data_IF_725779886116
#
_entry.id   IF_725779886116
#
_cell.length_a   1.000
_cell.length_b   1.000
_cell.length_c   1.000
_cell.angle_alpha   90.00
_cell.angle_beta   90.00
_cell.angle_gamma   90.00
#
_symmetry.space_group_name_H-M   'P 1'
#
loop_
_entity.id
_entity.type
_entity.pdbx_description
1 polymer ?
#
# COMPACT_ATOMS: atom_id res chain seq x y z
N UNK A 1 90.22 -22.54 -13.00
CA UNK A 1 89.63 -21.66 -12.10
C UNK A 1 88.48 -21.69 -12.06
N UNK A 2 88.10 -22.23 -11.15
CA UNK A 2 86.63 -22.29 -10.34
C UNK A 2 86.44 -21.38 -9.22
N UNK A 3 85.82 -20.48 -9.84
CA UNK A 3 85.31 -19.11 -8.30
C UNK A 3 84.00 -20.10 -7.62
N UNK A 4 84.91 -19.69 -6.40
CA UNK A 4 84.45 -20.40 -5.10
C UNK A 4 83.60 -19.43 -4.46
N UNK A 5 82.14 -18.80 -4.90
CA UNK A 5 81.34 -17.85 -4.27
C UNK A 5 81.19 -18.45 -3.74
N UNK A 6 80.63 -17.16 -2.27
CA UNK A 6 80.72 -17.80 -1.06
C UNK A 6 79.04 -18.01 -0.88
N UNK A 7 78.97 -19.47 -0.02
CA UNK A 7 77.50 -19.87 -0.09
C UNK A 7 76.96 -19.71 0.63
N UNK A 8 77.30 -18.50 1.81
CA UNK A 8 76.21 -17.71 2.35
C UNK A 8 75.40 -17.12 1.56
N UNK A 9 75.73 -16.30 0.67
CA UNK A 9 74.68 -15.37 -0.42
C UNK A 9 73.58 -16.42 -1.09
N UNK A 10 73.88 -17.34 -1.18
CA UNK A 10 72.92 -17.94 -2.05
C UNK A 10 71.86 -18.56 -0.95
N UNK A 11 72.16 -18.80 0.32
CA UNK A 11 71.08 -19.46 0.92
C UNK A 11 70.13 -18.29 1.59
N UNK A 12 70.71 -16.87 2.03
CA UNK A 12 69.99 -16.20 2.02
C UNK A 12 68.92 -15.41 1.32
N UNK A 13 69.39 -15.52 -0.49
CA UNK A 13 68.90 -15.49 -1.53
C UNK A 13 67.68 -16.22 -1.49
N UNK A 14 67.79 -17.18 -0.94
CA UNK A 14 66.52 -18.58 -1.29
C UNK A 14 66.13 -17.76 -0.15
N UNK A 15 66.26 -17.80 1.08
CA UNK A 15 64.99 -17.20 2.74
C UNK A 15 64.54 -16.60 1.64
N UNK A 16 64.77 -15.06 1.21
CA UNK A 16 64.08 -14.30 0.64
C UNK A 16 62.86 -14.60 -0.40
N UNK A 17 63.68 -15.00 -1.13
CA UNK A 17 62.47 -15.23 -2.77
C UNK A 17 61.43 -16.18 -1.98
N UNK A 18 61.92 -17.12 -0.98
CA UNK A 18 60.73 -18.22 0.04
C UNK A 18 59.12 -16.89 0.05
N UNK A 19 60.24 -15.76 0.88
CA UNK A 19 59.12 -15.09 1.62
C UNK A 19 58.31 -14.13 0.23
N UNK A 20 58.83 -13.68 -0.81
CA UNK A 20 58.55 -13.25 -1.48
C UNK A 20 57.59 -14.11 -2.47
N UNK A 21 57.39 -15.48 -2.76
CA UNK A 21 56.60 -16.34 -2.59
C UNK A 21 55.48 -16.57 -1.78
N UNK A 22 55.65 -16.51 -0.88
CA UNK A 22 54.83 -16.83 0.19
C UNK A 22 53.49 -15.93 0.45
N UNK A 23 54.27 -14.27 0.26
CA UNK A 23 53.86 -13.37 -0.22
C UNK A 23 52.67 -13.08 -1.52
N UNK A 24 53.12 -13.53 -2.85
CA UNK A 24 52.49 -13.02 -3.73
C UNK A 24 51.25 -13.98 -3.79
N UNK A 25 51.75 -15.35 -3.25
CA UNK A 25 50.64 -16.67 -3.17
C UNK A 25 49.59 -16.71 -1.91
N UNK A 26 49.90 -15.45 -0.86
CA UNK A 26 48.85 -15.28 -0.05
C UNK A 26 48.36 -14.37 -0.76
N UNK A 27 48.27 -13.13 -1.69
CA UNK A 27 47.70 -12.09 -2.22
C UNK A 27 46.43 -12.69 -3.13
N UNK A 28 47.66 -13.50 -3.93
CA UNK A 28 46.72 -14.21 -4.88
C UNK A 28 45.18 -15.00 -4.17
N UNK A 29 45.34 -15.42 -3.36
CA UNK A 29 44.81 -16.59 -2.32
C UNK A 29 43.51 -15.55 -1.65
N UNK A 30 43.90 -14.49 -1.05
CA UNK A 30 42.73 -13.50 -0.73
C UNK A 30 42.11 -13.05 -1.98
N UNK A 31 42.52 -12.35 -2.55
CA UNK A 31 41.97 -12.02 -4.24
C UNK A 31 40.76 -13.54 -4.70
N UNK A 32 41.59 -14.32 -4.86
CA UNK A 32 40.56 -15.21 -5.10
C UNK A 32 39.61 -15.45 -3.94
N UNK A 33 39.51 -15.78 -2.61
CA UNK A 33 37.82 -15.75 -1.30
C UNK A 33 37.51 -14.42 -1.57
N UNK A 34 38.20 -12.73 -2.20
CA UNK A 34 37.34 -12.23 -2.10
C UNK A 34 36.27 -12.22 -3.04
N UNK A 35 36.84 -12.63 -4.37
CA UNK A 35 35.82 -12.89 -5.30
C UNK A 35 35.12 -14.04 -5.32
N UNK A 36 35.36 -14.75 -4.65
CA UNK A 36 34.67 -15.99 -4.15
C UNK A 36 33.51 -15.77 -3.57
N UNK A 37 33.76 -15.09 -2.20
CA UNK A 37 32.99 -14.10 -1.06
C UNK A 37 32.04 -12.95 -1.65
N UNK A 38 32.17 -12.44 -3.53
CA UNK A 38 31.72 -11.49 -3.24
C UNK A 38 30.79 -12.07 -4.49
N UNK A 39 30.91 -13.36 -5.07
CA UNK A 39 29.81 -13.95 -5.59
C UNK A 39 28.77 -14.61 -5.02
N UNK A 40 29.48 -15.37 -3.85
CA UNK A 40 28.25 -15.68 -2.98
C UNK A 40 27.46 -14.84 -2.92
N UNK A 41 27.68 -13.86 -2.25
CA UNK A 41 26.98 -12.63 -1.89
C UNK A 41 26.01 -11.74 -2.85
N UNK A 42 26.35 -11.97 -4.00
CA UNK A 42 25.36 -11.91 -5.13
C UNK A 42 24.37 -12.58 -5.22
N UNK A 43 24.45 -14.15 -4.70
CA UNK A 43 23.50 -15.18 -5.03
C UNK A 43 22.62 -15.38 -4.36
N UNK A 44 22.98 -14.63 -3.40
CA UNK A 44 22.24 -14.75 -1.69
C UNK A 44 21.47 -13.55 -2.07
N UNK A 45 21.82 -12.24 -2.73
CA UNK A 45 20.32 -11.47 -2.71
C UNK A 45 20.02 -11.19 -4.21
N UNK A 46 20.32 -11.83 -4.99
CA UNK A 46 19.51 -11.82 -6.68
C UNK A 46 18.33 -13.08 -6.09
N UNK A 47 18.81 -14.01 -5.40
CA UNK A 47 17.06 -14.77 -4.87
C UNK A 47 16.07 -14.10 -4.64
N UNK A 48 16.19 -12.54 -3.36
CA UNK A 48 15.13 -12.66 -3.10
C UNK A 48 14.68 -11.04 -4.01
N UNK A 49 15.03 -11.04 -4.84
CA UNK A 49 14.21 -9.89 -6.00
C UNK A 49 13.52 -10.69 -6.96
N UNK A 50 14.23 -12.14 -7.54
CA UNK A 50 12.99 -13.33 -8.41
C UNK A 50 11.42 -13.28 -7.36
N UNK A 51 11.76 -13.41 -5.95
CA UNK A 51 10.95 -14.08 -5.23
C UNK A 51 9.87 -12.83 -5.27
N UNK A 52 10.45 -11.93 -5.07
CA UNK A 52 8.99 -10.68 -5.04
C UNK A 52 8.58 -10.24 -6.36
N UNK A 53 9.53 -10.97 -7.66
CA UNK A 53 8.89 -10.11 -8.90
C UNK A 53 7.90 -11.47 -9.25
N UNK A 54 8.08 -12.89 -8.90
CA UNK A 54 6.82 -13.82 -9.03
C UNK A 54 5.67 -13.71 -8.32
N UNK A 55 5.58 -12.69 -7.05
CA UNK A 55 4.49 -12.25 -6.32
C UNK A 55 3.94 -11.05 -6.78
N UNK A 56 4.72 -10.06 -7.31
CA UNK A 56 4.24 -8.87 -8.01
C UNK A 56 3.22 -9.46 -9.02
N UNK A 57 3.73 -10.27 -9.85
CA UNK A 57 3.21 -10.86 -11.31
C UNK A 57 1.80 -11.49 -10.73
N UNK A 58 1.90 -12.69 -9.89
CA UNK A 58 0.40 -13.48 -9.46
C UNK A 58 -0.37 -12.32 -8.60
N UNK A 59 -0.43 -11.20 -8.07
CA UNK A 59 -0.78 -10.12 -7.52
C UNK A 59 -1.67 -9.44 -9.02
N UNK A 60 -0.79 -8.76 -9.93
CA UNK A 60 -1.36 -8.14 -11.13
C UNK A 60 -2.08 -9.37 -12.10
N UNK A 61 -2.03 -10.15 -12.00
CA UNK A 61 -2.89 -11.48 -12.43
C UNK A 61 -3.86 -11.52 -12.05
N UNK A 62 -4.22 -11.79 -10.50
CA UNK A 62 -5.38 -12.08 -9.87
C UNK A 62 -6.00 -10.73 -10.54
N UNK A 63 -5.91 -9.69 -10.40
CA UNK A 63 -6.27 -7.84 -10.34
C UNK A 63 -6.65 -8.39 -11.72
N UNK A 64 -6.31 -8.56 -12.78
CA UNK A 64 -6.47 -8.33 -14.52
C UNK A 64 -7.39 -8.81 -14.78
N UNK A 65 -7.44 -10.57 -13.65
CA UNK A 65 -9.00 -11.70 -13.79
C UNK A 65 -9.92 -10.93 -13.47
N UNK A 66 -9.60 -10.56 -12.16
CA UNK A 66 -10.92 -9.59 -11.62
C UNK A 66 -11.27 -8.34 -12.39
N UNK A 67 -10.56 -8.13 -13.17
CA UNK A 67 -11.26 -6.58 -14.03
C UNK A 67 -11.75 -7.12 -15.37
N UNK A 68 -11.45 -8.39 -15.73
CA UNK A 68 -12.16 -9.21 -16.98
C UNK A 68 -13.08 -9.44 -16.76
N UNK A 69 -13.50 -10.04 -15.03
CA UNK A 69 -14.33 -10.55 -14.94
C UNK A 69 -15.88 -9.76 -14.61
N UNK A 70 -15.26 -8.37 -14.06
CA UNK A 70 -16.17 -7.10 -14.02
C UNK A 70 -16.51 -6.89 -15.63
N UNK A 71 -15.69 -6.69 -16.54
CA UNK A 71 -15.89 -6.24 -17.72
C UNK A 71 -17.27 -7.38 -19.07
N UNK A 72 -17.15 -8.22 -18.44
CA UNK A 72 -18.09 -9.51 -18.58
C UNK A 72 -19.52 -9.11 -18.22
N UNK A 73 -18.99 -8.93 -16.71
CA UNK A 73 -21.25 -8.46 -15.63
C UNK A 73 -21.52 -7.31 -16.89
N UNK A 74 -20.72 -6.25 -17.22
CA UNK A 74 -20.84 -5.01 -17.66
C UNK A 74 -21.14 -5.31 -18.66
N UNK A 75 -20.93 -5.95 -19.43
CA UNK A 75 -21.38 -6.64 -21.05
C UNK A 75 -22.55 -7.02 -21.03
N UNK A 76 -22.42 -8.16 -20.17
CA UNK A 76 -24.15 -9.17 -19.97
C UNK A 76 -25.26 -7.69 -19.39
N UNK A 77 -25.00 -6.85 -18.13
CA UNK A 77 -25.91 -6.30 -18.01
C UNK A 77 -26.18 -4.93 -19.19
N UNK A 78 -25.64 -4.64 -20.08
CA UNK A 78 -26.07 -3.85 -21.16
C UNK A 78 -26.65 -4.56 -21.83
N UNK A 79 -26.25 -5.73 -22.50
CA UNK A 79 -27.09 -6.79 -23.55
C UNK A 79 -28.50 -6.54 -23.00
N UNK A 80 -28.82 -7.37 -21.44
CA UNK A 80 -29.97 -6.90 -20.99
C UNK A 80 -30.94 -6.00 -20.89
N UNK A 81 -30.26 -4.84 -20.39
CA UNK A 81 -30.31 -3.60 -20.48
C UNK A 81 -30.93 -2.88 -21.73
N UNK A 82 -30.17 -3.03 -23.29
CA UNK A 82 -30.95 -3.06 -24.61
C UNK A 82 -32.23 -4.30 -24.59
N UNK A 83 -32.07 -5.39 -24.47
CA UNK A 83 -33.14 -6.18 -24.50
C UNK A 83 -34.56 -5.67 -24.32
N UNK A 84 -34.04 -4.92 -22.63
CA UNK A 84 -35.04 -4.27 -22.04
C UNK A 84 -36.05 -3.01 -22.68
N UNK A 85 -35.10 -2.23 -22.63
CA UNK A 85 -35.18 -0.93 -23.68
C UNK A 85 -35.34 -1.25 -25.09
N UNK A 86 -35.56 -2.00 -25.93
CA UNK A 86 -36.03 -2.40 -27.20
C UNK A 86 -37.92 -3.19 -27.15
N UNK A 87 -37.39 -3.78 -25.88
CA UNK A 87 -39.25 -4.64 -25.49
C UNK A 87 -40.02 -3.06 -24.96
N UNK A 88 -39.39 -2.16 -24.20
CA UNK A 88 -40.01 -0.89 -23.97
C UNK A 88 -40.96 -0.44 -24.80
N UNK A 89 -39.82 0.33 -26.00
CA UNK A 89 -39.94 0.65 -26.98
C UNK A 89 -40.58 0.50 -27.73
N UNK A 90 -41.33 -1.19 -28.09
CA UNK A 90 -42.07 -1.84 -28.41
C UNK A 90 -43.45 -1.76 -28.26
N UNK A 91 -43.35 -1.77 -26.71
CA UNK A 91 -44.65 -1.98 -26.05
C UNK A 91 -45.14 -0.43 -25.82
N UNK A 92 -44.62 0.62 -26.28
CA UNK A 92 -45.25 1.81 -26.53
C UNK A 92 -45.33 1.79 -27.87
N UNK A 93 -44.84 1.50 -29.11
CA UNK A 93 -45.63 1.04 -30.25
C UNK A 93 -46.57 0.56 -30.97
N UNK A 94 -47.59 0.04 -29.90
CA UNK A 94 -49.16 -0.60 -29.93
C UNK A 94 -49.91 0.39 -29.02
N UNK A 95 -50.49 0.97 -30.06
CA UNK A 95 -52.07 2.15 -29.69
C UNK A 95 -53.14 1.23 -30.11
N UNK A 96 -52.54 0.30 -28.86
CA UNK A 96 -54.61 -0.14 -28.49
C UNK A 96 -55.74 0.67 -30.12
N UNK A 97 -56.36 -0.35 -30.91
CA UNK A 97 -57.44 0.70 -31.75
C UNK A 97 -58.78 0.18 -30.85
N UNK A 98 -59.25 1.58 -30.74
CA UNK A 98 -60.71 1.56 -29.95
C UNK A 98 -61.33 2.83 -30.87
N UNK A 99 -62.42 2.17 -31.88
CA UNK A 99 -63.14 3.33 -32.60
C UNK A 99 -64.47 3.65 -32.15
N UNK A 100 -64.70 4.73 -32.69
CA UNK A 100 -65.97 5.95 -32.44
C UNK A 100 -66.22 6.97 -32.32
N UNK A 101 -66.35 7.94 -32.11
CA UNK A 101 -67.69 8.58 -33.84
C UNK A 101 -67.26 10.04 -33.90
N UNK A 102 -67.67 10.87 -34.87
CA UNK A 102 -67.22 12.47 -35.18
C UNK A 102 -68.11 13.41 -35.05
N UNK A 103 -67.64 14.71 -34.70
CA UNK A 103 -68.21 15.72 -35.25
C UNK A 103 -66.79 17.48 -34.98
N UNK A 104 -67.33 18.29 -35.70
CA UNK A 104 -65.92 19.18 -36.19
C UNK A 104 -65.91 20.51 -35.80
N UNK A 105 -65.26 21.33 -36.30
CA UNK A 105 -65.06 22.81 -36.30
C UNK A 105 -64.55 23.21 -34.56
N UNK A 106 -63.40 24.47 -34.73
CA UNK A 106 -62.88 25.06 -36.01
C UNK A 106 -61.73 26.35 -35.21
N UNK A 107 -60.41 26.74 -35.78
CA UNK A 107 -60.23 28.48 -35.68
C UNK A 107 -59.11 28.50 -34.79
N UNK A 108 -58.42 28.36 -34.44
CA UNK A 108 -57.13 29.60 -34.90
C UNK A 108 -57.15 30.69 -33.61
N UNK A 109 -55.93 30.93 -33.09
CA UNK A 109 -55.30 32.17 -32.90
C UNK A 109 -54.09 32.42 -32.21
N UNK A 110 -52.76 32.43 -32.83
CA UNK A 110 -51.61 33.31 -31.69
C UNK A 110 -51.98 34.65 -31.24
N UNK A 111 -51.47 34.43 -30.30
CA UNK A 111 -51.07 36.30 -29.71
C UNK A 111 -50.06 36.03 -28.40
N UNK A 112 -48.63 36.26 -28.86
CA UNK A 112 -47.47 36.62 -28.07
C UNK A 112 -48.20 37.84 -26.79
N UNK A 113 -47.36 37.87 -25.82
CA UNK A 113 -46.45 39.18 -25.27
C UNK A 113 -46.08 38.49 -23.79
N UNK A 114 -44.56 38.21 -23.85
CA UNK A 114 -44.15 38.35 -22.39
C UNK A 114 -44.09 39.80 -21.76
N UNK A 115 -43.11 40.41 -20.64
CA UNK A 115 -42.08 39.62 -20.04
C UNK A 115 -41.99 39.39 -18.36
N UNK A 116 -41.52 38.54 -17.84
CA UNK A 116 -40.53 39.18 -16.40
C UNK A 116 -39.57 37.73 -16.34
N UNK A 117 -38.02 38.38 -15.91
CA UNK A 117 -36.88 37.97 -16.47
C UNK A 117 -36.69 36.69 -15.08
N UNK A 118 -35.89 35.58 -15.37
CA UNK A 118 -34.34 35.43 -14.40
C UNK A 118 -33.66 34.68 -15.10
N UNK A 119 -32.70 34.49 -15.89
CA UNK A 119 -31.30 34.34 -15.90
C UNK A 119 -30.66 33.09 -15.16
N UNK A 120 -30.14 32.31 -15.51
CA UNK A 120 -28.56 32.96 -16.34
C UNK A 120 -28.42 31.01 -17.66
N UNK A 121 -27.73 31.55 -18.80
CA UNK A 121 -27.03 31.01 -20.01
C UNK A 121 -25.79 30.16 -19.76
N UNK A 122 -25.80 28.98 -20.16
CA UNK A 122 -25.00 28.37 -20.88
C UNK A 122 -23.89 28.89 -21.65
N UNK A 123 -22.66 28.52 -22.15
CA UNK A 123 -22.06 27.59 -22.73
C UNK A 123 -20.72 27.05 -22.07
N UNK A 124 -20.23 25.93 -22.44
CA UNK A 124 -19.22 24.87 -22.80
C UNK A 124 -17.98 25.13 -22.81
N UNK A 125 -16.77 24.19 -21.85
CA UNK A 125 -15.54 23.66 -22.24
C UNK A 125 -15.25 22.81 -21.09
N UNK A 126 -14.96 21.43 -21.15
CA UNK A 126 -13.70 20.37 -21.25
C UNK A 126 -13.00 20.65 -20.00
N UNK A 127 -12.71 19.60 -19.10
CA UNK A 127 -11.50 18.72 -18.15
C UNK A 127 -11.31 19.26 -16.96
N UNK A 128 -11.58 18.81 -15.78
CA UNK A 128 -10.68 18.04 -15.09
C UNK A 128 -11.53 17.73 -13.61
N UNK A 129 -10.94 16.33 -13.26
CA UNK A 129 -11.39 15.41 -11.95
C UNK A 129 -11.32 16.67 -11.00
N UNK A 130 -11.75 16.74 -9.62
CA UNK A 130 -12.01 15.14 -8.38
C UNK A 130 -13.10 15.60 -7.74
N UNK A 131 -13.66 14.31 -6.85
CA UNK A 131 -13.81 14.19 -6.04
C UNK A 131 -15.28 14.63 -4.81
N UNK A 132 -16.19 13.73 -4.60
CA UNK A 132 -17.06 13.68 -3.19
C UNK A 132 -18.08 14.52 -3.41
N UNK A 133 -19.60 14.03 -2.85
CA UNK A 133 -19.79 13.87 -1.35
C UNK A 133 -21.39 12.75 -1.62
N UNK A 134 -21.67 11.86 -0.81
CA UNK A 134 -22.36 11.87 -0.11
C UNK A 134 -21.92 11.00 0.99
N UNK A 135 -21.76 11.18 2.07
CA UNK A 135 -21.57 10.63 3.75
C UNK A 135 -22.83 11.14 3.90
N UNK A 136 -23.57 9.83 4.71
CA UNK A 136 -24.20 9.66 6.07
C UNK A 136 -24.35 8.33 6.78
N UNK A 137 -23.56 7.89 7.02
CA UNK A 137 -23.98 7.26 8.22
C UNK A 137 -22.53 7.14 9.19
N UNK A 138 -22.77 7.51 10.33
CA UNK A 138 -21.64 7.80 11.26
C UNK A 138 -20.63 8.01 11.73
N UNK A 139 -20.40 9.14 11.38
CA UNK A 139 -19.15 9.91 12.44
C UNK A 139 -19.48 9.89 13.68
N UNK A 140 -19.07 9.18 14.54
CA UNK A 140 -18.75 9.25 15.93
C UNK A 140 -17.92 7.84 16.49
N UNK A 141 -17.86 6.90 15.99
CA UNK A 141 -17.11 6.02 16.62
C UNK A 141 -15.07 5.71 16.15
N UNK A 142 -14.75 6.59 15.81
CA UNK A 142 -13.47 6.89 14.84
C UNK A 142 -12.22 6.67 15.83
N UNK A 143 -12.01 7.45 17.26
CA UNK A 143 -11.45 7.41 18.25
C UNK A 143 -10.97 6.31 19.25
N UNK A 144 -12.15 4.94 18.65
CA UNK A 144 -11.82 3.39 18.95
C UNK A 144 -11.27 2.64 18.67
N UNK A 145 -10.75 2.33 17.22
CA UNK A 145 -10.32 1.30 16.49
C UNK A 145 -8.59 1.85 16.32
N UNK A 146 -8.40 3.22 16.41
CA UNK A 146 -6.80 3.64 16.39
C UNK A 146 -6.24 3.33 17.98
N UNK A 147 -7.03 3.44 18.42
CA UNK A 147 -6.09 2.63 20.19
C UNK A 147 -5.74 1.57 19.97
N UNK A 148 -6.35 0.49 19.79
CA UNK A 148 -5.62 -0.82 19.40
C UNK A 148 -4.59 -1.13 18.35
N UNK A 149 -4.55 -0.50 16.91
CA UNK A 149 -3.89 -0.36 16.52
C UNK A 149 -2.33 0.33 16.75
N UNK A 150 -2.63 1.68 17.45
CA UNK A 150 -1.34 2.50 18.15
C UNK A 150 -0.99 1.49 19.10
N UNK A 151 -1.44 1.14 20.35
CA UNK A 151 -0.99 -0.26 20.96
C UNK A 151 -0.37 -1.10 20.46
N UNK A 152 -0.69 -1.96 19.20
CA UNK A 152 0.15 -3.07 18.75
C UNK A 152 1.41 -2.00 18.45
N UNK A 153 1.12 -0.91 17.48
CA UNK A 153 2.16 -0.53 16.77
C UNK A 153 3.61 0.06 17.94
N UNK A 154 2.92 0.31 18.94
CA UNK A 154 3.79 0.50 20.22
C UNK A 154 4.59 -0.76 20.70
N UNK A 155 3.83 -2.09 20.98
CA UNK A 155 4.55 -3.02 21.27
C UNK A 155 5.77 -3.62 20.25
N UNK A 156 4.94 -3.52 18.91
CA UNK A 156 6.59 -3.62 17.67
C UNK A 156 7.54 -3.07 17.55
N UNK A 157 7.23 -1.33 18.12
CA UNK A 157 8.49 -0.83 17.95
C UNK A 157 9.46 -1.28 19.24
N UNK A 158 8.70 -1.86 20.35
CA UNK A 158 9.02 -2.22 21.59
C UNK A 158 10.58 -3.04 21.55
N UNK A 159 10.17 -4.13 20.60
CA UNK A 159 10.72 -5.25 20.74
C UNK A 159 12.23 -4.81 19.58
N UNK A 160 11.84 -4.21 18.61
CA UNK A 160 12.55 -3.62 17.97
C UNK A 160 12.78 -2.12 16.87
N UNK A 161 13.68 -1.54 16.53
CA UNK A 161 13.67 -0.44 15.79
C UNK A 161 13.31 -0.98 14.74
N UNK A 162 12.18 -0.22 14.01
CA UNK A 162 11.41 0.20 12.83
C UNK A 162 11.41 1.02 11.80
N UNK A 163 11.56 0.65 10.50
CA UNK A 163 11.24 1.29 9.58
C UNK A 163 9.49 1.63 9.12
N UNK A 164 9.42 2.82 8.33
CA UNK A 164 7.88 3.02 8.38
C UNK A 164 7.33 1.74 7.45
N UNK A 165 8.06 1.33 6.35
CA UNK A 165 7.56 0.35 5.39
C UNK A 165 7.33 -0.89 6.40
N UNK A 166 8.43 -1.20 7.25
CA UNK A 166 8.12 -2.59 7.91
C UNK A 166 6.71 -2.17 9.28
N UNK A 167 6.63 -1.24 9.65
CA UNK A 167 5.41 -1.26 10.04
C UNK A 167 4.28 -1.03 9.12
N UNK A 168 3.85 -0.51 8.18
CA UNK A 168 2.75 -0.87 7.25
C UNK A 168 2.68 -1.98 7.11
N UNK A 169 3.78 -2.44 6.89
CA UNK A 169 3.06 -4.06 6.43
C UNK A 169 2.50 -5.20 7.71
N UNK A 170 3.38 -4.61 9.38
CA UNK A 170 2.53 -5.18 10.82
C UNK A 170 1.14 -4.96 10.30
N UNK A 171 0.98 -3.80 10.14
CA UNK A 171 -0.70 -3.31 10.49
C UNK A 171 -1.54 -3.60 9.19
N UNK A 172 -0.79 -3.75 8.04
CA UNK A 172 -2.08 -3.97 6.98
C UNK A 172 -2.28 -3.10 6.33
N UNK A 173 -2.23 -1.81 6.40
CA UNK A 173 -2.65 -0.28 6.28
C UNK A 173 -2.18 0.22 5.16
N UNK A 174 -2.64 1.38 4.10
CA UNK A 174 -2.09 1.86 3.72
C UNK A 174 -0.89 2.67 3.73
N UNK A 175 -0.06 3.11 2.96
CA UNK A 175 1.13 3.83 2.85
C UNK A 175 0.97 4.98 3.85
N UNK A 176 -0.04 5.59 2.98
CA UNK A 176 -0.85 7.25 3.99
C UNK A 176 -1.09 7.35 5.09
N UNK A 177 -2.47 6.26 5.31
CA UNK A 177 -2.50 6.18 7.03
C UNK A 177 -1.33 5.53 8.10
N UNK A 178 -0.34 4.64 7.31
CA UNK A 178 0.75 4.70 8.54
C UNK A 178 1.23 5.67 8.21
N UNK A 179 1.75 6.51 7.36
CA UNK A 179 2.61 8.03 7.55
C UNK A 179 2.07 8.75 8.13
N UNK A 180 0.48 8.95 8.76
CA UNK A 180 -0.06 9.85 9.30
C UNK A 180 -0.33 9.29 10.49
N UNK A 181 -0.36 7.95 10.87
CA UNK A 181 -0.37 7.65 12.42
C UNK A 181 1.08 7.65 13.25
N UNK A 182 2.69 7.16 11.96
CA UNK A 182 3.59 7.35 12.55
C UNK A 182 3.86 8.79 12.99
N UNK A 183 3.35 9.83 12.16
CA UNK A 183 3.39 11.55 12.23
C UNK A 183 3.07 11.91 13.58
N UNK A 184 1.46 11.41 13.99
CA UNK A 184 0.65 11.48 15.12
C UNK A 184 1.21 11.11 16.45
N UNK A 185 1.64 9.79 16.06
CA UNK A 185 2.79 9.60 17.58
C UNK A 185 4.25 10.20 17.74
N UNK A 186 4.37 10.06 17.02
CA UNK A 186 5.85 10.92 16.96
C UNK A 186 5.67 12.56 17.58
N UNK A 187 4.53 13.27 16.78
CA UNK A 187 3.92 14.12 17.67
C UNK A 187 3.56 14.67 19.50
N UNK A 188 2.45 13.58 19.44
CA UNK A 188 2.70 13.45 20.92
C UNK A 188 3.58 12.54 21.61
N UNK A 189 5.02 12.48 20.85
CA UNK A 189 6.05 11.75 22.06
C UNK A 189 5.94 10.14 22.37
N UNK A 190 5.17 9.49 21.58
CA UNK A 190 5.22 8.24 22.34
C UNK A 190 6.65 7.45 21.07
N UNK A 191 6.56 8.00 20.28
CA UNK A 191 7.62 7.38 19.56
C UNK A 191 8.41 8.58 18.91
N UNK A 192 10.33 8.18 18.84
CA UNK A 192 10.91 8.93 18.38
C UNK A 192 12.05 8.45 16.68
N UNK A 193 11.97 9.29 16.34
CA UNK A 193 12.42 9.39 14.86
C UNK A 193 13.89 9.43 14.84
N UNK A 194 14.88 8.25 14.36
CA UNK A 194 16.22 8.17 13.79
C UNK A 194 16.01 9.06 12.25
N UNK A 195 16.82 10.43 12.71
CA UNK A 195 17.07 11.23 11.52
C UNK A 195 18.06 10.30 10.15
N UNK A 196 19.29 9.76 11.43
CA UNK A 196 20.79 9.97 10.93
C UNK A 196 20.76 9.01 9.25
N UNK A 197 19.81 7.86 10.34
CA UNK A 197 19.96 7.10 8.69
C UNK A 197 19.00 6.84 7.54
N UNK A 198 18.64 6.98 6.46
CA UNK A 198 17.10 6.84 5.17
C UNK A 198 17.34 4.94 5.11
N UNK A 199 16.37 4.65 5.10
CA UNK A 199 14.93 5.11 5.32
C UNK A 199 15.38 5.53 7.01
N UNK A 200 14.19 5.96 7.46
CA UNK A 200 13.62 6.79 9.06
C UNK A 200 13.36 5.12 9.66
N UNK A 201 13.98 5.30 10.51
CA UNK A 201 13.56 4.23 11.76
C UNK A 201 13.06 5.00 12.78
N UNK A 202 12.03 4.29 13.51
CA UNK A 202 11.39 4.95 14.95
C UNK A 202 11.32 3.82 16.03
N UNK A 203 11.26 4.36 17.59
CA UNK A 203 11.98 3.74 18.21
C UNK A 203 10.71 4.17 19.49
N UNK A 204 10.26 3.26 20.21
CA UNK A 204 9.34 3.14 21.41
C UNK A 204 10.02 4.72 22.29
N UNK A 205 9.32 5.65 22.80
CA UNK A 205 10.27 6.78 23.68
C UNK A 205 9.35 6.16 25.49
N UNK A 206 10.11 6.50 26.26
CA UNK A 206 9.49 6.24 27.81
C UNK A 206 8.49 6.65 28.03
N UNK A 207 7.39 7.65 27.20
CA UNK A 207 6.42 7.71 27.37
C UNK A 207 5.33 6.48 26.54
N UNK A 208 6.17 5.97 25.72
CA UNK A 208 5.48 5.34 24.78
C UNK A 208 5.39 3.62 25.67
N UNK A 209 5.99 3.56 26.59
CA UNK A 209 6.29 2.34 26.76
C UNK A 209 5.56 2.25 28.39
N UNK A 210 5.40 3.62 29.10
CA UNK A 210 4.48 3.55 29.76
C UNK A 210 3.01 3.13 29.50
N UNK A 211 2.12 4.36 28.86
CA UNK A 211 1.20 3.91 27.99
C UNK A 211 0.80 2.54 27.71
N UNK A 212 1.97 1.17 27.16
CA UNK A 212 1.64 -0.07 27.11
C UNK A 212 1.34 -0.78 28.60
N UNK A 213 2.17 -0.32 29.40
CA UNK A 213 2.82 -0.61 30.87
C UNK A 213 0.71 -0.51 31.30
N UNK A 214 0.27 0.72 31.44
CA UNK A 214 -1.10 1.17 31.69
C UNK A 214 -2.11 0.24 31.32
N UNK A 215 -1.88 -0.09 29.91
CA UNK A 215 -2.99 -0.92 29.21
C UNK A 215 -2.89 -2.53 29.65
N UNK A 216 -1.82 -3.24 30.13
CA UNK A 216 -1.63 -4.45 30.89
C UNK A 216 -2.48 -4.27 32.30
N UNK A 217 -2.69 -3.14 32.94
CA UNK A 217 -3.14 -3.20 34.46
C UNK A 217 -4.54 -3.44 34.54
N UNK A 218 -4.90 -2.77 33.10
CA UNK A 218 -6.59 -3.10 33.27
C UNK A 218 -7.48 -4.29 32.67
N UNK A 219 -7.46 -5.81 33.88
CA UNK A 219 -7.66 -7.01 33.71
C UNK A 219 -9.30 -7.23 34.36
N UNK A 220 -10.34 -6.95 33.00
CA UNK A 220 -11.67 -7.47 33.12
C UNK A 220 -11.93 -7.62 34.88
N UNK A 221 -12.66 -6.12 35.04
CA UNK A 221 -13.77 -6.26 36.17
C UNK A 221 -15.05 -6.22 36.26
N UNK A 222 -15.72 -7.05 34.65
CA UNK A 222 -16.70 -7.71 34.55
C UNK A 222 -17.08 -9.55 34.77
N UNK A 223 -16.34 -9.65 36.13
CA UNK A 223 -17.42 -10.87 36.29
C UNK A 223 -18.07 -10.70 37.71
N UNK A 224 -19.22 -10.52 37.79
CA UNK A 224 -20.00 -11.10 39.26
C UNK A 224 -20.62 -12.48 38.63
N UNK A 225 -20.52 -13.52 39.51
CA UNK A 225 -22.04 -13.74 40.28
C UNK A 225 -21.70 -13.74 41.67
N UNK A 226 -22.90 -13.55 42.26
CA UNK A 226 -23.44 -14.26 43.57
C UNK A 226 -22.49 -15.27 44.18
N UNK A 227 -22.24 -14.86 45.77
CA UNK A 227 -23.16 -15.44 46.55
C UNK A 227 -22.76 -15.23 48.18
N UNK A 228 -23.27 -14.33 48.85
CA UNK A 228 -24.02 -14.67 49.95
C UNK A 228 -24.57 -13.46 51.15
N UNK A 229 -25.99 -13.70 51.16
CA UNK A 229 -26.98 -13.04 51.82
C UNK A 229 -26.46 -14.02 52.77
N UNK A 230 -25.95 -13.49 54.24
CA UNK A 230 -26.57 -13.61 55.86
C UNK A 230 -27.12 -12.90 56.60
#
# INVERSE_FOLDING_TARGET
MILDLPLDITVDLGIVILGVLFYAGGLVTVMALRRFRESVKRDNNNNNYHADDAVVEAVVLEYTRRLRDYDRVIAEMRTKLDIVEVKTTQAFVQPHLIVQQPAPMSQQQQQQQAPHAQYVSEPVTVTQHPQAVTASASAEAEGSQNNGTIDYILKLLADRPRTSREVQHAIGRTREHTARLMKKLHESGLVSRDVNSKPFRYNITEAGRTRLTKEKQQPSAAQAPEILRQ
#
